data_IF_315326416018
#
_entry.id   IF_315326416018
#
_cell.length_a   1.000
_cell.length_b   1.000
_cell.length_c   1.000
_cell.angle_alpha   90.00
_cell.angle_beta   90.00
_cell.angle_gamma   90.00
#
_symmetry.space_group_name_H-M   'P 1'
#
loop_
_entity.id
_entity.type
_entity.pdbx_description
1 polymer ?
#
# COMPACT_ATOMS: atom_id res chain seq x y z
N UNK A 1 -12.43 7.08 6.22
CA UNK A 1 -10.71 7.48 5.41
C UNK A 1 -10.24 7.22 6.51
N UNK A 2 -10.27 6.94 7.98
CA UNK A 2 -9.27 6.91 9.24
C UNK A 2 -8.39 5.71 9.09
N UNK A 3 -8.96 4.64 8.36
CA UNK A 3 -8.41 3.36 8.29
C UNK A 3 -7.33 3.64 7.43
N UNK A 4 -7.16 4.16 6.03
CA UNK A 4 -6.26 4.31 5.26
C UNK A 4 -5.17 4.99 5.91
N UNK A 5 -5.21 6.02 7.14
CA UNK A 5 -4.62 6.82 7.40
C UNK A 5 -3.52 5.71 8.67
N UNK A 6 -4.62 4.84 9.18
CA UNK A 6 -4.15 4.17 10.23
C UNK A 6 -2.76 2.65 10.17
N UNK A 7 -3.44 2.83 8.80
CA UNK A 7 -2.40 1.70 7.68
C UNK A 7 -1.39 2.08 7.02
N UNK A 8 -1.93 3.38 6.42
CA UNK A 8 -0.44 4.17 5.67
C UNK A 8 1.28 4.48 6.88
N UNK A 9 0.42 4.61 8.45
CA UNK A 9 1.73 4.27 9.31
C UNK A 9 2.19 2.88 9.27
N UNK A 10 1.54 1.80 9.12
CA UNK A 10 1.80 0.54 9.17
C UNK A 10 2.69 0.20 8.08
N UNK A 11 2.34 0.62 6.77
CA UNK A 11 3.13 0.75 5.16
C UNK A 11 4.68 1.98 5.41
N UNK A 12 4.56 2.89 6.49
CA UNK A 12 5.93 3.61 6.60
C UNK A 12 6.81 3.35 6.36
N UNK A 13 7.26 1.81 6.89
CA UNK A 13 8.66 0.99 6.66
C UNK A 13 8.53 -0.15 4.98
N UNK A 14 9.06 0.25 4.02
CA UNK A 14 9.41 -0.22 2.78
C UNK A 14 9.49 -2.29 3.26
N UNK A 15 9.87 -2.28 4.21
CA UNK A 15 10.89 -3.41 5.52
C UNK A 15 9.39 -4.25 5.60
N UNK A 16 8.17 -3.62 5.81
CA UNK A 16 6.58 -4.37 5.96
C UNK A 16 6.00 -4.73 4.88
N UNK A 17 6.54 -4.05 3.55
CA UNK A 17 5.56 -4.43 2.69
C UNK A 17 6.07 -5.81 1.90
N UNK A 18 7.38 -5.98 1.85
CA UNK A 18 7.95 -7.30 1.31
C UNK A 18 7.51 -8.33 2.19
N UNK A 19 7.48 -8.23 3.68
CA UNK A 19 7.07 -9.22 4.49
C UNK A 19 5.68 -9.73 4.43
N UNK A 20 5.01 -8.63 3.59
CA UNK A 20 3.04 -9.17 3.90
C UNK A 20 2.86 -10.16 2.63
N UNK A 21 1.88 -11.01 2.99
CA UNK A 21 1.36 -12.19 2.33
C UNK A 21 0.64 -11.51 1.37
N UNK A 22 0.42 -12.68 0.14
CA UNK A 22 -0.58 -11.69 -1.15
C UNK A 22 -1.39 -11.49 -0.24
N UNK A 23 -2.86 -12.44 0.74
CA UNK A 23 -4.18 -11.79 1.11
C UNK A 23 -4.34 -9.84 1.55
N UNK A 24 -3.05 -10.05 2.32
CA UNK A 24 -2.80 -8.81 2.99
C UNK A 24 -2.08 -7.53 1.97
N UNK A 25 -1.41 -8.29 1.00
CA UNK A 25 -1.74 -6.83 -0.26
C UNK A 25 -2.90 -6.78 -1.06
N UNK A 26 -3.66 -7.97 -1.22
CA UNK A 26 -5.17 -7.61 -1.94
C UNK A 26 -5.64 -6.78 -1.57
N UNK A 27 -5.80 -6.79 -0.05
CA UNK A 27 -7.15 -5.77 0.76
C UNK A 27 -6.01 -4.75 1.10
N UNK A 28 -5.27 -4.53 1.27
CA UNK A 28 -4.19 -3.06 0.41
C UNK A 28 -4.69 -2.53 -0.25
N UNK A 29 -4.47 -2.99 -1.33
CA UNK A 29 -4.97 -2.44 -2.76
C UNK A 29 -6.50 -2.39 -2.67
N UNK A 30 -7.25 -3.39 -2.05
CA UNK A 30 -8.98 -2.62 -1.79
C UNK A 30 -8.66 -1.67 -1.01
N UNK A 31 -7.97 -1.40 -0.06
CA UNK A 31 -8.12 0.02 0.87
C UNK A 31 -8.43 0.89 0.28
N UNK A 32 -7.07 1.28 -0.27
CA UNK A 32 -6.27 2.36 -1.51
C UNK A 32 -6.96 2.51 -2.73
N UNK A 33 -8.17 1.50 -3.07
CA UNK A 33 -8.91 1.54 -4.48
C UNK A 33 -8.32 1.43 -5.54
N UNK A 34 -6.72 0.58 -5.39
CA UNK A 34 -6.04 0.03 -6.44
C UNK A 34 -6.49 -1.27 -6.83
N UNK A 35 -6.45 -1.17 -7.66
CA UNK A 35 -6.33 -2.95 -8.67
C UNK A 35 -5.62 -3.67 -8.28
N UNK A 36 -5.81 -4.66 -7.26
CA UNK A 36 -4.90 -5.75 -7.45
C UNK A 36 -4.73 -6.74 -8.34
N UNK A 37 -4.50 -6.48 -9.19
CA UNK A 37 -4.11 -7.40 -10.88
C UNK A 37 -2.73 -7.88 -10.74
N UNK A 38 -2.62 -8.81 -11.15
CA UNK A 38 -0.73 -9.29 -11.44
C UNK A 38 0.21 -10.19 -10.46
N UNK A 39 1.65 -9.47 -10.39
CA UNK A 39 2.13 -10.20 -9.26
C UNK A 39 2.20 -9.71 -7.97
N UNK A 40 2.99 -10.29 -7.19
CA UNK A 40 2.97 -9.32 -5.60
C UNK A 40 3.63 -8.18 -5.64
N UNK A 41 4.99 -8.22 -6.81
CA UNK A 41 5.83 -7.48 -6.56
C UNK A 41 5.39 -6.29 -7.60
N UNK A 42 4.36 -6.01 -8.40
CA UNK A 42 3.30 -4.93 -8.77
C UNK A 42 2.54 -4.37 -7.89
N UNK A 43 1.80 -5.58 -7.07
CA UNK A 43 1.12 -4.54 -6.05
C UNK A 43 1.73 -3.96 -5.02
N UNK A 44 3.00 -4.61 -4.84
CA UNK A 44 3.57 -3.69 -3.85
C UNK A 44 4.53 -2.79 -4.09
N UNK A 45 4.85 -2.56 -5.50
CA UNK A 45 4.88 -1.45 -7.11
C UNK A 45 3.74 -0.44 -6.51
N UNK A 46 2.69 -0.74 -6.72
CA UNK A 46 1.21 -0.09 -6.81
C UNK A 46 1.30 0.74 -5.13
N UNK A 47 1.33 0.17 -4.75
CA UNK A 47 1.37 0.27 -2.99
C UNK A 47 2.26 1.86 -2.76
N UNK A 48 3.69 1.38 -3.06
CA UNK A 48 4.87 2.22 -2.56
C UNK A 48 4.57 3.50 -3.41
N UNK A 49 3.64 3.34 -4.78
CA UNK A 49 3.73 4.43 -5.57
C UNK A 49 2.44 5.52 -5.14
N UNK A 50 1.49 4.81 -4.32
CA UNK A 50 1.01 5.50 -3.89
C UNK A 50 1.04 6.61 -2.27
N UNK A 51 1.67 5.99 -1.87
CA UNK A 51 2.26 5.96 -0.49
C UNK A 51 3.26 7.22 -0.82
N UNK A 52 3.79 7.31 -1.95
CA UNK A 52 4.87 8.45 -2.07
C UNK A 52 4.02 9.42 -2.54
N UNK A 53 2.81 9.05 -3.63
CA UNK A 53 1.99 10.44 -4.11
C UNK A 53 1.09 11.11 -2.79
N UNK A 54 0.47 10.00 -1.66
CA UNK A 54 0.00 11.16 -0.59
C UNK A 54 1.05 11.33 0.32
N UNK A 55 2.55 11.01 0.51
CA UNK A 55 3.61 12.13 1.29
C UNK A 55 3.98 13.37 0.42
N UNK A 56 3.73 12.87 -0.78
CA UNK A 56 4.08 14.46 -1.79
C UNK A 56 2.90 15.21 -2.38
N UNK A 57 1.45 15.15 -1.52
CA UNK A 57 0.27 15.92 -1.26
C UNK A 57 0.22 16.55 0.08
N UNK A 58 0.63 15.59 1.15
CA UNK A 58 0.89 16.23 2.76
C UNK A 58 2.17 17.35 2.70
N UNK A 59 2.88 17.65 1.54
CA UNK A 59 3.24 18.50 1.97
C UNK A 59 2.92 19.92 1.67
#
# INVERSE_FOLDING_TARGET
NEEIIRFSKLFEDELTLDNLTRPQLVALCKLLELQSIGTNNFMRFQLIMKLRAIRADDK
#
